data_IF_490708883626
#
_entry.id   IF_490708883626
#
_cell.length_a   1.000
_cell.length_b   1.000
_cell.length_c   1.000
_cell.angle_alpha   90.00
_cell.angle_beta   90.00
_cell.angle_gamma   90.00
#
_symmetry.space_group_name_H-M   'P 1'
#
loop_
_entity.id
_entity.type
_entity.pdbx_description
1 polymer ?
#
# COMPACT_ATOMS: atom_id res chain seq x y z
N UNK A 1 17.79 7.61 -27.08
CA UNK A 1 17.96 6.37 -27.59
C UNK A 1 19.43 6.06 -26.29
N UNK A 2 18.45 4.93 -25.61
CA UNK A 2 19.26 4.40 -24.37
C UNK A 2 20.82 3.54 -24.90
N UNK A 3 22.22 3.97 -25.42
CA UNK A 3 23.23 3.45 -25.69
C UNK A 3 23.13 1.98 -26.54
N UNK A 4 21.95 1.54 -27.33
CA UNK A 4 21.95 0.78 -28.35
C UNK A 4 21.89 -0.78 -26.95
N UNK A 5 21.93 -0.10 -25.69
CA UNK A 5 21.29 -0.85 -24.78
C UNK A 5 19.80 -1.40 -24.50
N UNK A 6 19.20 -2.73 -24.33
CA UNK A 6 17.49 -2.34 -24.04
C UNK A 6 17.51 -2.43 -22.73
N UNK A 7 16.64 -1.37 -22.50
CA UNK A 7 15.53 -1.09 -21.28
C UNK A 7 14.45 -1.78 -20.91
N UNK A 8 14.90 -2.40 -19.27
CA UNK A 8 14.05 -2.88 -18.58
C UNK A 8 12.98 -2.11 -17.88
N UNK A 9 12.00 -1.79 -17.45
CA UNK A 9 11.18 -1.44 -16.64
C UNK A 9 10.48 -2.30 -15.81
N UNK A 10 11.02 -1.94 -14.66
CA UNK A 10 10.17 -2.65 -13.50
C UNK A 10 9.19 -2.14 -12.82
N UNK A 11 7.97 -2.62 -12.63
CA UNK A 11 6.77 -1.79 -12.51
C UNK A 11 5.87 -2.33 -11.25
N UNK A 12 5.72 -1.46 -9.90
CA UNK A 12 5.12 -1.85 -8.88
C UNK A 12 3.93 -0.96 -8.70
N UNK A 13 3.18 -1.02 -7.29
CA UNK A 13 2.26 -0.28 -7.11
C UNK A 13 3.11 1.36 -7.02
N UNK A 14 3.77 1.77 -5.28
CA UNK A 14 4.25 2.82 -4.99
C UNK A 14 5.36 3.46 -5.61
N UNK A 15 6.81 2.28 -6.12
CA UNK A 15 7.76 2.86 -6.27
C UNK A 15 8.85 3.32 -5.12
N UNK A 16 8.49 2.26 -4.00
CA UNK A 16 9.07 3.20 -3.07
C UNK A 16 9.85 1.66 -2.00
N UNK A 17 9.20 0.63 -2.44
CA UNK A 17 9.62 -0.91 -1.57
C UNK A 17 10.17 -1.75 -2.21
N UNK A 18 8.93 -2.75 -2.71
CA UNK A 18 9.47 -3.96 -3.49
C UNK A 18 10.04 -3.14 -5.27
N UNK A 19 9.59 -2.31 -5.46
CA UNK A 19 9.63 -2.06 -7.20
C UNK A 19 11.07 -1.35 -7.03
N UNK A 20 12.32 -0.57 -6.17
CA UNK A 20 13.44 -0.25 -6.21
C UNK A 20 14.20 -1.61 -5.70
N UNK A 21 13.76 -2.58 -4.73
CA UNK A 21 14.34 -3.70 -4.26
C UNK A 21 14.78 -4.20 -5.65
N UNK A 22 13.61 -4.62 -6.44
CA UNK A 22 13.58 -5.75 -7.48
C UNK A 22 14.67 -4.85 -8.75
N UNK A 23 14.44 -3.72 -9.17
CA UNK A 23 15.34 -2.83 -9.79
C UNK A 23 17.03 -2.63 -9.10
N UNK A 24 17.44 -2.78 -7.89
CA UNK A 24 18.63 -2.79 -7.50
C UNK A 24 18.96 -4.33 -7.99
N UNK A 25 18.38 -5.06 -7.63
CA UNK A 25 19.17 -6.78 -7.45
C UNK A 25 18.87 -6.97 -9.08
N UNK A 26 18.19 -6.90 -10.64
CA UNK A 26 18.34 -6.63 -11.79
C UNK A 26 19.45 -6.04 -11.98
N UNK A 27 19.62 -4.81 -11.68
CA UNK A 27 21.03 -3.93 -11.97
C UNK A 27 21.88 -4.37 -11.77
N UNK A 28 22.21 -5.25 -10.90
CA UNK A 28 23.40 -6.07 -10.22
C UNK A 28 23.16 -7.09 -11.25
N UNK A 29 22.74 -8.40 -11.21
CA UNK A 29 22.70 -9.66 -11.92
C UNK A 29 22.68 -9.18 -13.66
N UNK A 30 22.53 -8.20 -14.14
CA UNK A 30 22.20 -7.93 -15.74
C UNK A 30 23.49 -7.47 -15.68
N UNK A 31 24.42 -6.71 -14.66
CA UNK A 31 25.76 -6.27 -14.91
C UNK A 31 26.06 -5.12 -15.86
N UNK A 32 25.30 -4.30 -15.88
CA UNK A 32 25.03 -3.57 -17.35
C UNK A 32 24.90 -3.84 -18.82
N UNK A 33 24.37 -4.83 -18.89
CA UNK A 33 24.03 -5.25 -20.35
C UNK A 33 22.91 -4.80 -20.46
N UNK A 34 21.65 -4.35 -19.75
CA UNK A 34 20.66 -3.63 -19.77
C UNK A 34 20.67 -3.03 -18.98
N UNK A 35 19.78 -1.34 -19.30
CA UNK A 35 19.42 -0.74 -18.41
C UNK A 35 18.22 -0.88 -17.63
N UNK A 36 17.93 -0.70 -16.64
CA UNK A 36 16.93 -0.90 -15.44
C UNK A 36 16.25 0.22 -14.79
N UNK A 37 15.43 1.15 -15.19
CA UNK A 37 14.42 1.54 -14.87
C UNK A 37 13.41 1.12 -13.83
N UNK A 38 12.53 1.91 -12.97
CA UNK A 38 11.69 1.35 -12.17
C UNK A 38 10.37 2.40 -11.99
N UNK A 39 9.13 2.26 -12.06
CA UNK A 39 8.17 3.42 -12.03
C UNK A 39 6.99 2.54 -11.27
N UNK A 40 6.14 3.22 -10.95
CA UNK A 40 4.94 2.87 -9.75
C UNK A 40 3.67 3.06 -10.81
N UNK A 41 2.61 2.01 -10.88
CA UNK A 41 1.04 2.19 -11.26
C UNK A 41 0.37 3.02 -10.25
N UNK A 42 0.92 3.25 -9.16
CA UNK A 42 -0.22 4.22 -8.28
C UNK A 42 1.02 5.55 -7.57
N UNK A 43 2.18 5.83 -7.87
CA UNK A 43 3.42 6.07 -7.51
C UNK A 43 3.15 7.89 -7.78
N UNK A 44 3.02 8.61 -6.55
CA UNK A 44 3.49 10.03 -6.88
C UNK A 44 5.15 10.24 -6.98
N UNK A 45 5.41 11.44 -8.04
CA UNK A 45 7.05 11.43 -8.08
C UNK A 45 7.30 12.16 -7.06
N UNK A 46 8.88 12.19 -7.16
CA UNK A 46 9.75 12.93 -5.69
C UNK A 46 10.02 11.89 -4.02
N UNK A 47 8.96 10.89 -3.89
CA UNK A 47 9.38 9.99 -3.14
C UNK A 47 10.81 9.30 -2.73
N UNK A 48 11.88 8.96 -1.68
CA UNK A 48 12.67 7.93 -1.75
C UNK A 48 12.08 7.00 -1.65
N UNK A 49 13.17 5.79 -1.72
CA UNK A 49 12.85 4.58 -1.48
C UNK A 49 12.56 4.60 -0.30
N UNK A 50 11.81 3.34 0.45
CA UNK A 50 11.56 3.33 2.18
C UNK A 50 12.79 3.12 2.42
N UNK A 51 13.14 3.33 4.05
CA UNK A 51 14.63 3.77 4.86
C UNK A 51 14.99 2.15 5.14
N UNK A 52 13.49 1.13 4.91
CA UNK A 52 13.97 -0.50 5.30
C UNK A 52 14.35 -1.12 4.37
N UNK A 53 13.85 -0.70 2.92
CA UNK A 53 14.40 -1.03 1.54
C UNK A 53 15.74 -0.86 1.54
N UNK A 54 16.05 0.46 1.91
CA UNK A 54 17.47 0.78 1.35
C UNK A 54 18.56 -0.22 2.27
N UNK A 55 18.24 0.22 3.82
CA UNK A 55 18.96 -0.66 5.05
C UNK A 55 18.95 -2.46 4.30
N UNK A 56 17.87 -3.17 3.86
CA UNK A 56 17.72 -4.36 3.50
C UNK A 56 18.80 -4.03 1.97
N UNK A 57 18.79 -3.68 1.63
CA UNK A 57 19.49 -3.78 0.05
C UNK A 57 21.12 -3.51 0.44
N UNK A 58 21.52 -2.63 1.22
CA UNK A 58 22.69 -2.42 1.87
C UNK A 58 22.78 -3.22 2.69
N UNK A 59 22.53 -4.14 3.64
CA UNK A 59 23.20 -5.61 3.87
C UNK A 59 23.63 -6.50 3.14
N UNK A 60 23.28 -6.00 2.07
CA UNK A 60 24.37 -7.29 0.78
C UNK A 60 25.28 -6.37 -0.51
N UNK A 61 25.50 -4.97 -0.24
CA UNK A 61 26.13 -4.42 -0.75
C UNK A 61 25.44 -3.16 -1.87
N UNK A 62 23.86 -3.44 -2.19
CA UNK A 62 23.35 -2.82 -2.86
C UNK A 62 22.83 -1.68 -2.82
N UNK A 63 23.26 -0.68 -3.45
CA UNK A 63 23.05 0.69 -3.00
C UNK A 63 21.74 1.35 -3.82
N UNK A 64 20.40 1.87 -3.43
CA UNK A 64 19.40 2.44 -3.67
C UNK A 64 18.76 4.32 -3.08
N UNK A 65 19.77 4.40 -2.26
CA UNK A 65 19.47 5.59 -1.36
C UNK A 65 19.35 6.75 -2.07
N UNK A 66 19.75 7.23 -3.77
CA UNK A 66 19.70 7.92 -4.86
C UNK A 66 18.49 7.56 -5.37
N UNK A 67 17.16 6.40 -5.28
CA UNK A 67 16.20 6.29 -5.93
C UNK A 67 15.14 7.30 -5.78
N UNK A 68 14.55 7.68 -6.66
CA UNK A 68 13.05 8.30 -6.70
C UNK A 68 12.55 7.88 -7.63
N UNK A 69 10.80 7.93 -6.94
CA UNK A 69 9.79 7.14 -7.05
C UNK A 69 9.63 7.66 -8.15
N UNK A 70 8.58 7.25 -8.86
CA UNK A 70 8.09 7.88 -10.11
C UNK A 70 6.87 7.08 -11.05
N UNK A 71 5.42 8.14 -11.42
CA UNK A 71 4.76 7.30 -11.96
C UNK A 71 4.87 7.04 -13.40
N UNK A 72 4.52 5.57 -13.55
CA UNK A 72 4.51 4.87 -14.88
C UNK A 72 4.19 5.66 -16.53
N UNK A 73 5.35 6.34 -16.85
CA UNK A 73 5.11 6.85 -18.05
C UNK A 73 4.60 6.30 -19.61
N UNK A 74 4.22 6.90 -20.29
CA UNK A 74 3.82 5.96 -21.51
C UNK A 74 4.80 6.40 -22.41
N UNK A 75 5.82 7.13 -22.41
CA UNK A 75 6.90 7.73 -23.33
C UNK A 75 7.65 6.59 -22.87
N UNK A 76 8.19 6.08 -21.65
CA UNK A 76 8.87 4.89 -21.76
C UNK A 76 8.20 3.47 -21.54
N UNK A 77 7.25 3.15 -21.73
CA UNK A 77 7.02 2.18 -22.06
C UNK A 77 6.77 1.57 -23.51
N UNK A 78 6.62 2.71 -24.36
CA UNK A 78 6.85 2.54 -25.72
C UNK A 78 8.17 2.17 -25.87
N UNK A 79 9.42 2.35 -25.16
CA UNK A 79 10.37 2.22 -25.09
C UNK A 79 11.32 1.07 -24.61
N UNK A 80 11.02 0.54 -23.66
CA UNK A 80 11.68 -0.47 -23.04
C UNK A 80 10.94 -1.66 -23.82
N UNK A 81 11.91 -2.76 -23.82
CA UNK A 81 11.84 -4.10 -24.34
C UNK A 81 11.03 -5.12 -23.10
N UNK A 82 11.14 -4.86 -22.20
CA UNK A 82 10.19 -5.47 -20.78
C UNK A 82 9.68 -5.13 -19.88
N UNK A 83 8.63 -4.79 -19.85
CA UNK A 83 7.93 -3.98 -18.70
C UNK A 83 7.12 -5.50 -17.58
N UNK A 84 8.45 -5.18 -16.58
CA UNK A 84 8.21 -6.34 -15.42
C UNK A 84 7.96 -5.86 -14.08
N UNK A 85 6.53 -6.52 -13.88
CA UNK A 85 5.70 -6.59 -12.76
C UNK A 85 6.69 -6.66 -11.53
N UNK A 86 6.03 -6.57 -10.68
CA UNK A 86 6.99 -7.38 -9.50
C UNK A 86 5.93 -8.25 -8.54
N UNK A 87 4.88 -8.06 -8.56
CA UNK A 87 3.35 -8.84 -8.61
C UNK A 87 2.34 -8.77 -9.32
N UNK A 88 1.56 -9.85 -9.13
CA UNK A 88 0.34 -10.43 -10.22
C UNK A 88 -0.74 -9.35 -10.70
N UNK A 89 -0.55 -8.59 -8.85
CA UNK A 89 -1.72 -7.36 -8.68
C UNK A 89 -1.51 -6.15 -9.65
N UNK A 90 -0.08 -6.01 -9.81
CA UNK A 90 0.70 -4.65 -10.85
C UNK A 90 0.91 -5.39 -11.91
N UNK A 91 1.09 -6.35 -12.47
CA UNK A 91 0.50 -7.27 -13.92
C UNK A 91 -0.99 -7.16 -14.30
N UNK A 92 -1.87 -6.89 -13.73
CA UNK A 92 -3.61 -6.83 -13.82
C UNK A 92 -3.88 -5.35 -13.83
N UNK A 93 -3.06 -4.74 -13.10
CA UNK A 93 -3.05 -3.46 -13.23
C UNK A 93 -2.16 -2.96 -14.71
N UNK A 94 -1.49 -3.09 -15.26
CA UNK A 94 -0.57 -2.97 -16.19
C UNK A 94 -1.21 -3.87 -17.51
N UNK A 95 -1.95 -4.72 -17.11
CA UNK A 95 -2.87 -5.09 -18.74
C UNK A 95 -4.60 -4.66 -19.33
N UNK A 96 -4.70 -3.50 -17.91
CA UNK A 96 -5.77 -3.11 -17.79
C UNK A 96 -5.33 -1.34 -18.85
N UNK A 97 -3.77 -1.39 -18.54
CA UNK A 97 -3.52 -0.25 -19.18
C UNK A 97 -2.57 -0.40 -20.96
N UNK A 98 -2.50 -1.43 -20.67
CA UNK A 98 -1.59 -1.78 -22.07
C UNK A 98 -2.14 -2.93 -22.61
N UNK A 99 -3.56 -3.14 -22.74
CA UNK A 99 -4.05 -4.54 -23.04
C UNK A 99 -3.30 -5.14 -24.13
N UNK A 100 -2.83 -7.00 -23.97
CA UNK A 100 -2.23 -7.53 -24.91
C UNK A 100 -0.78 -6.98 -25.55
N UNK A 101 -0.18 -6.21 -24.42
CA UNK A 101 1.27 -6.02 -24.66
C UNK A 101 2.07 -7.41 -24.37
N UNK A 102 2.60 -7.86 -25.32
CA UNK A 102 3.46 -9.22 -25.31
C UNK A 102 5.20 -8.68 -24.57
N UNK A 103 5.17 -7.55 -24.37
CA UNK A 103 6.29 -6.98 -23.40
C UNK A 103 5.56 -6.89 -21.80
N UNK A 104 4.68 -7.63 -21.48
CA UNK A 104 3.82 -7.08 -19.65
C UNK A 104 4.06 -8.73 -19.72
N UNK A 105 5.06 -8.69 -18.56
CA UNK A 105 5.51 -10.24 -17.71
C UNK A 105 5.46 -9.54 -16.12
N UNK A 106 4.91 -11.06 -15.68
CA UNK A 106 5.13 -10.42 -14.28
C UNK A 106 6.66 -11.89 -13.52
N UNK A 107 7.41 -10.73 -12.55
CA UNK A 107 8.44 -11.78 -11.81
C UNK A 107 7.97 -13.14 -11.17
N UNK A 108 7.12 -13.06 -10.62
CA UNK A 108 6.91 -14.08 -9.76
C UNK A 108 6.03 -15.13 -10.39
N UNK A 109 5.70 -14.93 -12.29
CA UNK A 109 5.18 -15.77 -13.35
C UNK A 109 6.61 -15.91 -13.76
N UNK A 110 7.52 -15.48 -14.03
CA UNK A 110 8.60 -15.90 -14.87
C UNK A 110 9.37 -16.56 -13.80
N UNK A 111 9.03 -16.81 -12.40
CA UNK A 111 10.23 -17.23 -11.58
C UNK A 111 9.15 -18.90 -11.08
N UNK A 112 7.90 -18.87 -11.51
CA UNK A 112 7.29 -20.06 -11.11
C UNK A 112 7.15 -20.18 -9.49
N UNK A 113 6.82 -18.88 -9.27
CA UNK A 113 6.66 -18.73 -7.41
C UNK A 113 5.59 -18.40 -7.58
N UNK A 114 5.27 -18.05 -5.78
CA UNK A 114 4.25 -17.06 -5.50
C UNK A 114 4.23 -15.49 -5.47
N UNK A 115 3.69 -14.92 -5.27
CA UNK A 115 4.03 -13.24 -4.81
C UNK A 115 4.73 -13.01 -3.70
N UNK A 116 5.25 -11.96 -4.07
CA UNK A 116 6.56 -11.26 -2.35
C UNK A 116 5.21 -10.53 -2.13
N UNK A 117 4.83 -10.51 -0.52
CA UNK A 117 4.28 -9.60 0.16
C UNK A 117 4.74 -8.25 0.21
N UNK A 118 4.11 -7.44 0.29
CA UNK A 118 4.24 -5.61 0.48
C UNK A 118 5.07 -6.21 2.10
N UNK A 119 6.03 -5.68 2.13
CA UNK A 119 6.49 -5.28 3.61
C UNK A 119 6.12 -4.14 4.17
N UNK A 120 5.43 -3.18 3.37
CA UNK A 120 5.25 -1.85 4.31
C UNK A 120 5.09 -1.59 5.64
N UNK A 121 5.18 -0.98 6.61
CA UNK A 121 4.92 -1.10 8.42
C UNK A 121 5.41 -2.13 8.51
N UNK A 122 6.19 -2.93 8.14
CA UNK A 122 6.80 -4.48 9.05
C UNK A 122 8.13 -4.06 8.95
N UNK A 123 8.46 -4.79 9.98
CA UNK A 123 10.32 -4.46 10.89
C UNK A 123 10.93 -4.98 9.88
N UNK A 124 12.26 -4.37 10.25
CA UNK A 124 13.77 -4.62 8.90
C UNK A 124 13.73 -5.99 8.60
N UNK A 125 13.73 -7.15 9.65
CA UNK A 125 13.79 -8.52 9.25
C UNK A 125 12.86 -8.91 8.14
N UNK A 126 11.76 -8.54 8.22
CA UNK A 126 10.87 -9.17 7.12
C UNK A 126 11.36 -8.13 5.37
N UNK A 127 11.64 -6.80 5.73
CA UNK A 127 12.62 -6.02 4.36
C UNK A 127 13.52 -7.34 3.83
N UNK A 128 14.82 -7.75 5.11
CA UNK A 128 15.78 -8.74 4.77
C UNK A 128 15.38 -9.86 4.08
N UNK A 129 14.02 -10.81 4.57
CA UNK A 129 13.50 -11.63 3.64
C UNK A 129 12.83 -11.37 2.87
N UNK A 130 12.12 -10.64 2.32
CA UNK A 130 12.18 -9.78 1.38
C UNK A 130 12.90 -9.98 0.01
N UNK A 131 14.45 -9.50 0.31
CA UNK A 131 15.22 -9.06 -0.43
C UNK A 131 15.90 -10.04 -0.81
N UNK A 132 16.02 -11.10 -0.20
CA UNK A 132 16.07 -13.18 -0.69
C UNK A 132 15.21 -13.54 -1.07
N UNK A 133 13.79 -13.13 -0.64
CA UNK A 133 12.89 -14.09 -1.88
C UNK A 133 12.83 -13.06 -3.13
N UNK A 134 12.48 -12.24 -3.54
CA UNK A 134 12.95 -11.21 -4.66
C UNK A 134 14.54 -11.51 -5.16
N UNK A 135 15.42 -11.60 -4.30
CA UNK A 135 16.85 -12.34 -5.03
C UNK A 135 16.26 -13.98 -5.85
N UNK A 136 15.71 -14.71 -4.67
CA UNK A 136 15.13 -16.10 -5.47
C UNK A 136 14.71 -16.31 -6.79
N UNK A 137 13.66 -15.03 -7.16
CA UNK A 137 12.53 -14.88 -8.00
C UNK A 137 13.11 -14.52 -9.13
N UNK A 138 14.40 -13.42 -8.87
CA UNK A 138 15.00 -12.74 -9.80
C UNK A 138 16.13 -14.06 -11.01
N UNK A 139 16.71 -14.71 -9.88
CA UNK A 139 18.08 -15.86 -10.65
C UNK A 139 17.13 -17.03 -11.07
N UNK A 140 15.59 -17.26 -10.77
CA UNK A 140 15.04 -18.10 -11.45
C UNK A 140 14.29 -17.64 -12.87
N UNK A 141 14.19 -16.40 -12.75
CA UNK A 141 13.86 -15.52 -13.78
C UNK A 141 14.72 -15.05 -15.05
N UNK A 142 16.29 -14.70 -14.53
CA UNK A 142 17.09 -14.56 -15.39
C UNK A 142 17.38 -15.04 -17.22
N UNK A 143 16.95 -16.05 -17.15
CA UNK A 143 17.12 -16.92 -18.31
C UNK A 143 15.84 -16.51 -19.32
N UNK A 144 14.96 -15.99 -18.69
CA UNK A 144 13.61 -15.56 -19.55
C UNK A 144 13.83 -14.44 -19.38
N UNK A 145 13.90 -13.48 -18.87
CA UNK A 145 14.41 -11.99 -18.88
C UNK A 145 14.99 -11.73 -20.14
N UNK A 146 16.47 -12.46 -19.84
CA UNK A 146 17.83 -12.37 -20.54
C UNK A 146 17.00 -12.56 -21.99
N UNK A 147 16.50 -13.06 -22.54
CA UNK A 147 15.68 -13.88 -23.65
C UNK A 147 14.69 -12.82 -24.37
N UNK A 148 14.13 -12.28 -23.28
CA UNK A 148 12.63 -11.45 -23.59
C UNK A 148 13.59 -10.18 -24.30
N UNK A 149 14.86 -9.40 -23.19
CA UNK A 149 15.45 -8.13 -23.58
C UNK A 149 16.48 -8.91 -25.02
N UNK A 150 16.75 -9.65 -25.22
CA UNK A 150 17.46 -10.25 -26.63
C UNK A 150 19.01 -9.96 -25.96
N UNK A 151 19.17 -10.56 -24.78
CA UNK A 151 20.72 -10.90 -24.37
C UNK A 151 20.75 -11.96 -24.02
N UNK A 152 21.97 -12.31 -25.33
CA UNK A 152 22.18 -14.16 -25.47
C UNK A 152 23.51 -14.27 -23.96
N UNK A 153 23.28 -15.43 -23.53
CA UNK A 153 23.95 -15.76 -22.33
C UNK A 153 25.33 -15.57 -21.63
N UNK A 154 26.26 -15.12 -23.00
CA UNK A 154 27.67 -14.81 -23.34
C UNK A 154 28.40 -13.48 -22.27
N UNK A 155 27.43 -13.03 -21.90
CA UNK A 155 28.08 -11.56 -20.63
C UNK A 155 27.85 -11.67 -19.33
N UNK A 156 28.37 -12.68 -18.65
CA UNK A 156 28.34 -12.88 -17.54
C UNK A 156 29.58 -12.64 -16.86
N UNK A 157 30.27 -11.52 -15.86
CA UNK A 157 31.72 -12.03 -15.65
C UNK A 157 31.76 -12.33 -14.28
N UNK A 158 32.55 -13.58 -14.07
CA UNK A 158 32.33 -13.77 -12.51
C UNK A 158 32.79 -12.90 -11.75
N UNK A 159 32.15 -12.73 -10.36
CA UNK A 159 32.21 -12.34 -9.05
C UNK A 159 34.09 -12.18 -9.36
N UNK A 160 34.83 -11.57 -8.87
CA UNK A 160 36.06 -11.69 -8.08
C UNK A 160 36.04 -12.10 -7.11
N UNK A 161 36.23 -13.79 -7.05
CA UNK A 161 36.78 -14.10 -5.62
C UNK A 161 37.47 -13.13 -4.43
N UNK A 162 36.64 -13.95 -3.41
CA UNK A 162 37.41 -12.60 -1.95
C UNK A 162 38.52 -12.57 -1.86
N UNK A 163 39.75 -12.76 -2.31
CA UNK A 163 41.13 -12.56 -2.38
C UNK A 163 41.72 -11.58 -2.84
N UNK A 164 40.90 -10.78 -3.12
CA UNK A 164 42.15 -9.53 -3.38
C UNK A 164 42.08 -7.88 -3.47
N UNK A 165 40.81 -7.68 -2.39
CA UNK A 165 40.80 -6.54 -1.70
C UNK A 165 41.24 -6.74 -0.47
N UNK A 166 42.59 -5.69 0.14
CA UNK A 166 43.15 -5.85 1.40
C UNK A 166 42.41 -4.97 2.18
N UNK A 167 40.92 -5.50 2.77
CA UNK A 167 39.90 -5.12 3.71
C UNK A 167 40.66 -5.41 5.01
N UNK A 168 40.98 -4.49 5.97
CA UNK A 168 40.81 -4.88 6.88
C UNK A 168 39.92 -4.67 7.69
N UNK A 169 39.63 -5.45 8.76
CA UNK A 169 37.93 -5.86 8.88
C UNK A 169 38.34 -4.51 10.14
N UNK A 170 37.29 -3.30 10.50
CA UNK A 170 36.74 -2.61 11.40
C UNK A 170 36.77 -3.66 12.28
N UNK A 171 36.99 -4.29 13.76
CA UNK A 171 37.22 -4.90 14.72
C UNK A 171 35.89 -4.23 15.23
N UNK A 172 34.63 -4.67 14.80
CA UNK A 172 33.22 -4.04 15.55
C UNK A 172 33.42 -5.35 15.97
N UNK A 173 33.05 -5.69 16.86
CA UNK A 173 33.06 -6.86 18.54
C UNK A 173 31.64 -7.08 17.97
N UNK A 174 31.61 -9.15 17.65
CA UNK A 174 30.74 -9.58 18.03
C UNK A 174 29.56 -9.48 16.89
N UNK A 175 29.60 -9.32 15.65
CA UNK A 175 28.12 -9.64 14.95
C UNK A 175 27.40 -11.12 15.34
N UNK A 176 26.61 -10.99 15.90
CA UNK A 176 25.62 -12.42 16.14
C UNK A 176 25.27 -13.30 14.89
N UNK A 177 25.94 -14.14 15.07
CA UNK A 177 25.48 -15.52 13.58
C UNK A 177 24.49 -15.47 14.02
N UNK A 178 23.36 -15.16 13.35
CA UNK A 178 21.93 -15.41 13.43
C UNK A 178 21.57 -17.09 12.66
N UNK A 179 21.98 -17.67 12.04
CA UNK A 179 22.20 -18.84 11.81
C UNK A 179 21.95 -19.81 12.66
N UNK A 180 22.19 -19.62 14.05
CA UNK A 180 22.37 -20.53 15.14
C UNK A 180 21.91 -19.98 16.05
N UNK A 181 20.70 -19.08 15.81
CA UNK A 181 19.79 -18.85 16.53
C UNK A 181 18.27 -19.72 17.05
N UNK A 182 18.16 -20.26 17.85
CA UNK A 182 16.80 -21.16 18.35
C UNK A 182 15.86 -20.34 18.27
N UNK A 183 16.12 -19.56 18.93
CA UNK A 183 14.37 -18.59 18.71
C UNK A 183 13.81 -17.97 17.78
N UNK A 184 14.88 -17.57 16.83
CA UNK A 184 14.57 -17.07 15.42
C UNK A 184 14.52 -18.29 14.44
N UNK A 185 14.77 -19.39 14.78
CA UNK A 185 14.31 -20.91 14.23
C UNK A 185 13.21 -21.11 14.41
N UNK A 186 12.66 -20.84 15.19
CA UNK A 186 11.52 -21.39 16.08
C UNK A 186 10.36 -20.75 15.36
N UNK A 187 10.76 -18.66 15.25
CA UNK A 187 10.10 -18.31 14.81
C UNK A 187 9.51 -18.47 13.43
N UNK A 188 11.15 -18.94 12.52
CA UNK A 188 10.71 -19.35 11.02
C UNK A 188 9.63 -21.01 11.09
N UNK A 189 9.57 -21.46 11.79
CA UNK A 189 8.57 -22.81 12.27
C UNK A 189 7.17 -22.34 12.41
N UNK A 190 7.34 -21.99 13.41
CA UNK A 190 5.46 -20.97 14.03
C UNK A 190 5.47 -20.21 12.39
N UNK A 191 5.93 -19.70 11.67
CA UNK A 191 4.93 -19.09 10.33
C UNK A 191 4.76 -19.90 9.34
N UNK A 192 5.98 -20.98 9.60
CA UNK A 192 5.61 -22.10 8.45
C UNK A 192 4.35 -23.29 8.40
N UNK A 193 4.37 -23.28 10.01
CA UNK A 193 3.80 -24.48 10.77
C UNK A 193 2.13 -24.08 10.61
N UNK A 194 1.92 -22.38 11.16
CA UNK A 194 0.36 -22.26 10.53
C UNK A 194 -0.26 -21.96 9.99
N UNK A 195 0.27 -22.53 8.57
CA UNK A 195 -0.59 -23.01 7.45
C UNK A 195 -1.10 -24.48 7.47
N UNK A 196 -0.51 -24.98 8.78
CA UNK A 196 -1.23 -26.74 8.59
C UNK A 196 -2.09 -26.88 9.81
N UNK A 197 -3.30 -25.79 10.83
CA UNK A 197 -3.98 -26.93 11.59
C UNK A 197 -5.00 -24.92 11.82
N UNK A 198 -6.59 -26.10 11.40
CA UNK A 198 -7.77 -25.64 12.05
C UNK A 198 -7.95 -26.35 13.33
N UNK A 199 -8.32 -26.13 14.22
CA UNK A 199 -8.65 -26.68 15.64
C UNK A 199 -10.10 -26.52 15.31
N UNK A 200 -11.52 -27.35 15.31
CA UNK A 200 -12.49 -27.19 16.21
C UNK A 200 -12.56 -26.63 17.14
N UNK A 201 -13.82 -25.87 17.20
CA UNK A 201 -14.60 -24.74 18.41
C UNK A 201 -15.14 -25.50 18.96
N UNK A 202 -15.57 -26.42 19.71
CA UNK A 202 -16.32 -27.03 21.11
C UNK A 202 -16.95 -26.43 21.89
N UNK A 203 -18.42 -26.35 21.62
CA UNK A 203 -18.77 -25.05 22.30
C UNK A 203 -18.93 -25.98 24.15
N UNK A 204 -18.99 -24.90 24.70
CA UNK A 204 -19.99 -25.22 26.18
C UNK A 204 -19.99 -23.80 27.12
N UNK A 205 -21.21 -23.67 27.77
CA UNK A 205 -21.47 -22.50 28.41
C UNK A 205 -21.91 -22.12 29.96
N UNK A 206 -22.47 -20.77 29.79
CA UNK A 206 -23.32 -20.00 30.62
C UNK A 206 -22.39 -19.18 31.56
N UNK A 207 -22.83 -18.09 32.28
CA UNK A 207 -23.36 -17.71 33.40
C UNK A 207 -23.28 -15.99 33.49
N UNK A 208 -23.68 -14.60 33.60
CA UNK A 208 -24.80 -14.96 34.16
C UNK A 208 -24.36 -13.53 35.62
N UNK A 209 -24.48 -12.60 35.69
CA UNK A 209 -24.59 -11.61 36.61
C UNK A 209 -24.72 -10.21 36.62
N UNK A 210 -25.63 -10.12 37.06
CA UNK A 210 -26.49 -8.55 37.21
C UNK A 210 -26.12 -7.52 37.95
N UNK A 211 -26.63 -6.27 37.79
CA UNK A 211 -26.71 -5.33 38.65
C UNK A 211 -25.48 -4.48 39.37
N UNK A 212 -25.56 -3.70 39.55
CA UNK A 212 -26.31 -2.53 40.00
C UNK A 212 -25.75 -0.67 39.51
N UNK A 213 -26.65 -0.19 39.09
CA UNK A 213 -26.51 1.22 39.42
C UNK A 213 -27.41 1.39 40.15
N UNK A 214 -27.41 2.94 41.29
CA UNK A 214 -27.79 4.38 40.48
C UNK A 214 -27.32 5.49 41.68
N UNK A 215 -27.33 6.37 41.18
CA UNK A 215 -27.42 7.65 40.53
C UNK A 215 -26.82 9.21 41.36
N UNK A 216 -27.36 10.11 40.32
CA UNK A 216 -26.78 11.75 40.75
C UNK A 216 -25.89 12.55 40.26
N UNK A 217 -25.67 13.49 40.03
CA UNK A 217 -26.80 14.82 39.55
C UNK A 217 -26.06 15.83 38.82
N UNK A 218 -26.31 16.29 38.04
CA UNK A 218 -26.31 17.68 37.41
C UNK A 218 -26.93 18.54 38.34
N UNK A 219 -26.33 20.13 37.97
CA UNK A 219 -26.53 21.19 37.19
C UNK A 219 -26.30 22.24 36.41
N UNK A 220 -26.43 22.53 35.26
CA UNK A 220 -27.23 23.78 35.07
C UNK A 220 -26.77 24.72 34.81
N UNK A 221 -26.18 25.50 33.76
CA UNK A 221 -26.80 26.88 33.33
C UNK A 221 -26.21 27.79 33.74
N UNK A 222 -25.59 28.75 32.87
CA UNK A 222 -25.85 30.54 32.80
C UNK A 222 -25.07 30.66 31.58
N UNK A 223 -25.27 30.93 30.00
CA UNK A 223 -26.29 32.14 29.63
C UNK A 223 -24.99 33.47 29.70
N UNK A 224 -24.39 33.49 28.80
CA UNK A 224 -24.27 35.34 28.16
C UNK A 224 -23.49 35.94 28.37
N UNK A 225 -23.51 37.26 28.25
CA UNK A 225 -23.06 37.51 26.83
C UNK A 225 -21.89 38.73 26.30
N UNK A 226 -21.27 38.73 25.16
CA UNK A 226 -20.74 40.51 24.98
C UNK A 226 -20.42 40.18 23.34
N UNK A 227 -21.45 40.99 22.62
CA UNK A 227 -20.87 41.64 21.08
C UNK A 227 -20.02 42.42 21.57
N UNK A 228 -18.97 43.05 20.39
CA UNK A 228 -18.88 44.49 20.13
C UNK A 228 -17.79 44.28 18.74
N UNK A 229 -17.34 45.07 18.29
CA UNK A 229 -17.89 44.81 16.65
C UNK A 229 -17.44 44.93 15.87
N UNK A 230 -17.45 45.23 14.57
CA UNK A 230 -16.44 45.23 12.95
C UNK A 230 -15.74 46.63 13.07
N UNK A 231 -14.04 45.95 12.90
CA UNK A 231 -13.83 47.27 12.56
C UNK A 231 -12.61 46.54 10.97
N UNK A 232 -13.32 47.55 10.00
CA UNK A 232 -12.78 48.24 8.73
C UNK A 232 -11.12 47.42 8.52
N UNK A 233 -10.86 46.83 7.34
CA UNK A 233 -9.74 46.80 6.70
C UNK A 233 -8.89 48.15 6.56
N UNK A 234 -7.74 48.11 6.47
CA UNK A 234 -6.98 48.48 5.31
C UNK A 234 -6.40 47.72 4.69
N UNK A 235 -6.13 48.21 2.91
CA UNK A 235 -5.54 46.56 1.95
C UNK A 235 -4.11 47.07 2.56
N UNK A 236 -2.96 45.71 2.60
CA UNK A 236 -2.11 45.93 2.23
C UNK A 236 -1.71 44.66 1.18
N UNK A 237 -0.67 45.06 0.43
CA UNK A 237 -0.40 44.69 -1.08
C UNK A 237 0.55 43.41 -0.44
N UNK A 238 0.21 42.43 -1.34
CA UNK A 238 0.99 41.36 -1.65
C UNK A 238 1.07 40.74 -2.78
N UNK A 239 1.84 40.64 -3.60
CA UNK A 239 2.50 38.84 -4.02
C UNK A 239 1.50 38.36 -5.01
N UNK A 240 2.30 38.37 -6.28
CA UNK A 240 2.04 37.19 -7.65
C UNK A 240 2.83 36.43 -7.71
N UNK A 241 1.70 35.61 -7.09
CA UNK A 241 1.76 33.99 -6.90
C UNK A 241 1.86 32.87 -8.11
N UNK A 242 2.73 32.21 -8.35
CA UNK A 242 3.13 31.70 -9.74
C UNK A 242 1.66 30.91 -10.23
N UNK A 243 1.90 30.54 -11.75
CA UNK A 243 0.90 29.96 -12.70
C UNK A 243 0.41 28.76 -12.05
N UNK A 244 -0.28 28.51 -12.47
CA UNK A 244 -1.44 27.13 -11.61
C UNK A 244 -1.06 26.05 -13.01
N UNK A 245 -0.49 25.22 -12.10
CA UNK A 245 -0.58 23.75 -12.48
C UNK A 245 -1.81 23.73 -12.96
N UNK A 246 -1.95 22.49 -14.13
CA UNK A 246 -3.31 21.81 -14.72
C UNK A 246 -4.00 21.29 -13.85
N UNK A 247 -4.91 21.62 -13.39
CA UNK A 247 -6.15 20.64 -12.43
C UNK A 247 -6.88 19.64 -13.01
N UNK A 248 -6.26 18.37 -12.24
CA UNK A 248 -6.59 17.14 -12.54
C UNK A 248 -8.39 17.14 -12.41
N UNK A 249 -9.14 15.87 -13.06
CA UNK A 249 -10.99 16.17 -12.69
C UNK A 249 -10.79 15.99 -11.31
N UNK A 250 -11.88 16.73 -10.73
CA UNK A 250 -12.01 16.10 -9.33
C UNK A 250 -12.87 15.73 -9.64
N UNK A 251 -12.82 14.22 -9.51
CA UNK A 251 -14.19 13.47 -9.22
C UNK A 251 -15.22 13.96 -8.06
N UNK A 252 -16.68 13.50 -8.32
CA UNK A 252 -17.43 13.91 -7.53
C UNK A 252 -18.03 13.15 -6.32
N UNK A 253 -18.13 13.82 -4.93
CA UNK A 253 -18.90 13.04 -3.73
C UNK A 253 -19.51 12.46 -3.83
N UNK A 254 -21.10 12.48 -4.79
CA UNK A 254 -21.36 11.26 -5.48
C UNK A 254 -20.85 10.41 -5.98
N UNK A 255 -19.55 10.82 -6.58
CA UNK A 255 -19.06 9.39 -7.82
C UNK A 255 -18.19 8.83 -7.07
N UNK A 256 -17.85 9.51 -5.56
CA UNK A 256 -16.81 8.71 -4.62
C UNK A 256 -18.27 7.75 -3.81
N UNK A 257 -18.80 8.65 -3.44
CA UNK A 257 -20.07 7.10 -2.78
C UNK A 257 -20.44 5.64 -3.49
N UNK A 258 -21.05 6.41 -4.43
CA UNK A 258 -21.30 5.03 -5.61
C UNK A 258 -20.21 4.33 -6.03
N UNK A 259 -18.51 4.82 -5.75
CA UNK A 259 -17.92 3.74 -6.03
C UNK A 259 -17.88 2.93 -4.75
N UNK A 260 -18.05 3.06 -3.44
CA UNK A 260 -17.64 2.53 -2.07
C UNK A 260 -19.21 2.01 -1.93
N UNK A 261 -20.74 2.39 -2.77
CA UNK A 261 -21.03 0.99 -2.43
C UNK A 261 -20.79 -0.35 -3.78
N UNK A 262 -19.98 0.34 -4.65
CA UNK A 262 -19.58 -1.31 -6.00
C UNK A 262 -18.84 -2.04 -4.98
N UNK A 263 -18.13 -1.11 -4.31
CA UNK A 263 -16.68 -2.23 -3.45
C UNK A 263 -17.48 -2.99 -2.83
N UNK A 264 -17.98 -2.69 -1.75
CA UNK A 264 -18.95 -3.21 -0.72
C UNK A 264 -20.20 -4.38 -1.36
N UNK A 265 -20.54 -4.31 -2.45
CA UNK A 265 -21.35 -4.95 -2.85
C UNK A 265 -20.72 -6.19 -3.71
N UNK A 266 -19.54 -5.90 -4.02
CA UNK A 266 -18.11 -6.91 -4.54
C UNK A 266 -18.12 -7.83 -3.35
N UNK A 267 -17.84 -6.88 -1.87
CA UNK A 267 -17.51 -7.19 -1.04
C UNK A 267 -18.04 -8.78 -0.12
N UNK A 268 -19.62 -8.34 -0.57
CA UNK A 268 -20.86 -9.48 0.08
C UNK A 268 -20.91 -10.47 -1.12
N UNK A 269 -21.13 -10.35 -2.43
CA UNK A 269 -21.07 -11.42 -3.80
C UNK A 269 -19.71 -12.20 -3.36
N UNK A 270 -18.71 -12.06 -3.72
CA UNK A 270 -17.70 -12.34 -3.66
C UNK A 270 -16.93 -12.52 -2.32
N UNK A 271 -16.85 -13.32 -1.27
CA UNK A 271 -16.07 -12.87 -0.07
C UNK A 271 -14.75 -13.61 0.09
N UNK A 272 -14.56 -14.64 -0.88
CA UNK A 272 -13.85 -15.67 -0.89
C UNK A 272 -12.09 -15.08 -1.40
N UNK A 273 -13.07 -14.09 -2.26
CA UNK A 273 -11.74 -13.40 -3.21
C UNK A 273 -11.34 -12.58 -2.72
N UNK A 274 -12.16 -11.54 -1.73
CA UNK A 274 -11.82 -10.23 -1.16
C UNK A 274 -10.61 -10.23 -0.14
N UNK A 275 -9.67 -9.21 -0.49
CA UNK A 275 -8.72 -9.06 0.74
C UNK A 275 -9.35 -8.04 0.90
N UNK A 276 -9.75 -8.40 2.28
CA UNK A 276 -10.28 -7.39 2.94
C UNK A 276 -9.58 -6.22 3.75
N UNK A 277 -8.25 -6.57 4.04
CA UNK A 277 -7.34 -5.75 4.77
C UNK A 277 -7.25 -4.34 3.79
N UNK A 278 -7.23 -4.76 2.06
CA UNK A 278 -6.86 -3.84 1.11
C UNK A 278 -8.47 -3.24 1.00
N UNK A 279 -9.40 -3.60 0.93
CA UNK A 279 -10.49 -3.32 0.67
C UNK A 279 -10.76 -2.27 1.60
N UNK A 280 -10.51 -2.84 3.21
CA UNK A 280 -11.38 -1.87 4.19
C UNK A 280 -10.52 -0.01 3.92
N UNK A 281 -8.85 -0.15 3.27
CA UNK A 281 -8.15 0.69 3.72
C UNK A 281 -8.56 1.38 2.28
N UNK A 282 -8.46 1.26 1.04
CA UNK A 282 -9.87 1.77 0.00
C UNK A 282 -10.55 2.42 0.70
N UNK A 283 -11.99 2.14 1.28
CA UNK A 283 -12.84 1.94 1.91
C UNK A 283 -12.44 3.31 2.86
N UNK A 284 -11.97 3.54 3.85
CA UNK A 284 -10.85 4.43 4.63
C UNK A 284 -10.62 5.66 3.95
N UNK A 285 -10.02 5.40 2.86
CA UNK A 285 -9.37 6.36 1.87
C UNK A 285 -10.58 7.14 1.36
N UNK A 286 -11.40 6.57 0.84
CA UNK A 286 -12.55 7.35 0.18
C UNK A 286 -13.26 7.80 0.90
N UNK A 287 -13.25 7.23 1.97
CA UNK A 287 -14.23 8.36 3.20
C UNK A 287 -13.83 9.62 3.53
N UNK A 288 -12.55 9.71 3.54
CA UNK A 288 -11.91 10.65 4.07
C UNK A 288 -11.51 11.88 2.34
N UNK A 289 -11.36 11.25 1.44
CA UNK A 289 -12.23 12.44 0.51
C UNK A 289 -13.31 12.67 0.19
N UNK A 290 -14.47 11.97 0.55
CA UNK A 290 -15.46 12.62 0.99
C UNK A 290 -15.97 13.04 1.78
N UNK A 291 -15.19 13.21 3.21
CA UNK A 291 -15.19 14.14 4.11
C UNK A 291 -14.59 15.51 3.95
N UNK A 292 -13.48 15.43 2.79
CA UNK A 292 -12.90 17.22 2.73
C UNK A 292 -13.42 17.45 1.54
N UNK A 293 -15.11 16.82 0.79
CA UNK A 293 -15.97 17.53 0.06
C UNK A 293 -17.42 18.11 0.92
N UNK A 294 -17.01 18.55 1.99
CA UNK A 294 -18.64 19.22 2.89
C UNK A 294 -19.02 19.78 1.77
N UNK A 295 -20.19 20.28 1.83
CA UNK A 295 -21.01 21.48 1.48
C UNK A 295 -21.44 22.49 2.42
N UNK A 296 -20.36 23.03 3.23
CA UNK A 296 -20.72 24.24 3.92
C UNK A 296 -20.96 23.40 5.80
N UNK A 297 -21.09 24.42 7.00
CA UNK A 297 -20.22 24.04 8.28
C UNK A 297 -21.48 23.38 9.00
N UNK A 298 -22.94 23.17 7.80
CA UNK A 298 -23.60 22.86 9.16
C UNK A 298 -23.75 21.06 8.13
N UNK A 299 -23.11 20.37 7.19
CA UNK A 299 -23.08 19.05 6.46
C UNK A 299 -22.38 18.65 7.54
N UNK A 300 -23.07 17.81 7.91
CA UNK A 300 -22.19 16.43 8.62
C UNK A 300 -21.58 15.00 8.36
N UNK A 301 -21.25 15.39 7.03
CA UNK A 301 -20.61 14.39 6.45
C UNK A 301 -19.41 13.83 6.43
N UNK A 302 -18.37 15.11 7.26
CA UNK A 302 -17.37 14.95 7.92
C UNK A 302 -17.34 14.04 9.07
N UNK A 303 -18.36 14.38 10.15
CA UNK A 303 -18.55 13.32 11.10
C UNK A 303 -19.20 12.16 10.82
N UNK A 304 -20.25 11.90 9.89
CA UNK A 304 -20.63 10.22 9.34
C UNK A 304 -19.58 9.67 8.92
N UNK A 305 -18.56 10.18 7.95
CA UNK A 305 -17.11 9.38 7.52
C UNK A 305 -16.01 8.99 8.74
N UNK A 306 -15.82 10.06 9.93
CA UNK A 306 -15.20 9.47 10.95
C UNK A 306 -15.68 8.37 11.54
N UNK A 307 -17.59 8.14 11.84
CA UNK A 307 -17.74 7.34 12.50
C UNK A 307 -17.74 6.07 11.72
N UNK A 308 -18.06 5.53 10.70
CA UNK A 308 -17.41 4.69 9.63
C UNK A 308 -16.43 4.22 9.46
N UNK A 309 -15.37 4.81 9.68
CA UNK A 309 -14.08 5.02 9.39
C UNK A 309 -13.25 4.16 10.88
N UNK A 310 -13.81 4.82 12.28
CA UNK A 310 -13.64 4.02 13.40
C UNK A 310 -14.30 2.81 13.71
N UNK A 311 -15.45 2.66 12.56
CA UNK A 311 -15.78 1.10 13.00
C UNK A 311 -15.91 0.25 11.39
N UNK A 312 -15.03 0.72 10.85
CA UNK A 312 -14.59 0.12 9.62
C UNK A 312 -12.68 -0.57 10.67
N UNK A 313 -11.89 0.78 11.11
CA UNK A 313 -10.82 -0.09 11.59
C UNK A 313 -10.85 -1.05 12.67
N UNK A 314 -12.14 -0.95 13.71
CA UNK A 314 -12.07 -1.81 15.19
C UNK A 314 -12.53 -3.35 14.03
N UNK A 315 -12.97 -3.95 12.91
CA UNK A 315 -12.81 -4.65 12.10
C UNK A 315 -11.69 -5.25 11.83
N UNK A 316 -11.29 -6.59 12.10
CA UNK A 316 -9.82 -6.88 11.73
C UNK A 316 -10.18 -8.40 10.33
N UNK A 317 -11.87 -8.42 10.53
CA UNK A 317 -12.20 -9.64 9.59
C UNK A 317 -13.05 -8.62 8.82
N UNK A 318 -13.37 -9.60 7.52
CA UNK A 318 -14.90 -9.54 6.20
C UNK A 318 -15.95 -9.36 7.30
N UNK A 319 -16.71 -8.53 7.55
CA UNK A 319 -17.74 -8.29 8.07
C UNK A 319 -18.88 -9.36 7.55
N UNK A 320 -20.00 -9.59 8.11
CA UNK A 320 -21.18 -10.22 7.83
C UNK A 320 -22.17 -9.97 6.48
N UNK A 321 -23.10 -10.69 5.69
CA UNK A 321 -23.46 -10.37 4.83
C UNK A 321 -24.35 -8.74 5.73
N UNK A 322 -25.28 -9.21 6.67
CA UNK A 322 -25.92 -8.02 7.86
C UNK A 322 -25.13 -6.62 7.70
N UNK A 323 -24.01 -6.93 8.00
CA UNK A 323 -23.28 -5.80 8.54
C UNK A 323 -22.67 -4.74 7.34
N UNK A 324 -22.43 -5.53 6.24
CA UNK A 324 -21.87 -4.79 5.01
C UNK A 324 -23.01 -4.08 4.43
N UNK A 325 -24.62 -4.94 4.31
CA UNK A 325 -26.02 -4.04 4.34
C UNK A 325 -26.15 -2.59 4.80
N UNK A 326 -25.53 -2.60 6.39
CA UNK A 326 -25.71 -1.95 7.06
C UNK A 326 -24.64 -0.58 6.73
N UNK A 327 -23.70 -1.34 6.44
CA UNK A 327 -22.68 -0.43 6.11
C UNK A 327 -23.07 0.27 4.98
N UNK A 328 -23.17 -0.12 3.83
CA UNK A 328 -23.63 0.52 2.54
C UNK A 328 -24.95 1.24 2.49
N UNK A 329 -25.95 0.79 3.40
CA UNK A 329 -27.22 1.70 3.41
C UNK A 329 -26.54 3.44 4.29
N UNK A 330 -25.39 2.99 5.56
CA UNK A 330 -25.08 4.45 5.75
C UNK A 330 -24.37 5.28 4.88
N UNK A 331 -23.20 4.61 3.94
CA UNK A 331 -22.33 5.39 2.74
C UNK A 331 -23.63 6.01 2.07
N UNK A 332 -24.23 5.46 1.47
CA UNK A 332 -25.38 5.71 0.43
C UNK A 332 -25.86 7.03 0.69
N UNK A 333 -26.02 7.70 1.98
CA UNK A 333 -26.52 8.66 2.83
C UNK A 333 -25.34 9.86 2.68
N UNK A 334 -24.13 9.55 2.22
CA UNK A 334 -22.79 10.51 2.50
C UNK A 334 -22.78 10.96 1.08
N UNK A 335 -23.74 10.64 -0.13
CA UNK A 335 -23.87 11.66 -1.29
C UNK A 335 -24.53 12.87 -1.31
N UNK A 336 -25.38 13.27 -0.44
CA UNK A 336 -25.85 14.50 0.21
C UNK A 336 -25.23 14.77 1.25
N UNK A 337 -25.83 16.22 1.64
CA UNK A 337 -25.60 16.78 2.86
C UNK A 337 -25.83 16.64 3.61
N UNK A 338 -25.71 16.04 5.06
CA UNK A 338 -26.10 15.32 6.72
C UNK A 338 -26.79 16.71 7.14
N UNK A 339 -27.74 16.05 8.02
CA UNK A 339 -28.25 16.44 9.60
C UNK A 339 -27.74 16.00 10.54
N UNK A 340 -28.34 16.42 11.20
CA UNK A 340 -28.05 15.91 12.61
C UNK A 340 -28.89 14.85 12.93
N UNK A 341 -30.31 14.51 12.34
CA UNK A 341 -30.72 12.88 12.95
C UNK A 341 -30.20 11.90 11.35
N UNK A 342 -29.87 12.52 10.27
CA UNK A 342 -28.67 11.86 9.68
C UNK A 342 -27.86 11.15 10.05
N UNK A 343 -27.08 11.66 11.13
CA UNK A 343 -26.03 11.19 11.79
C UNK A 343 -26.45 10.16 12.91
N UNK A 344 -27.53 10.57 13.59
CA UNK A 344 -27.66 9.48 14.75
C UNK A 344 -28.68 8.39 13.57
N UNK A 345 -29.33 8.10 12.44
CA UNK A 345 -29.37 6.95 12.13
C UNK A 345 -28.20 6.47 11.70
N UNK A 346 -26.93 7.06 11.41
CA UNK A 346 -25.91 6.29 11.15
C UNK A 346 -25.11 5.70 11.92
N UNK A 347 -25.25 7.04 13.50
CA UNK A 347 -24.58 5.63 14.40
C UNK A 347 -25.86 4.59 15.58
N UNK A 348 -27.07 4.99 15.02
CA UNK A 348 -27.67 3.63 15.14
C UNK A 348 -27.60 2.05 14.22
N UNK A 349 -27.15 2.41 13.12
CA UNK A 349 -27.12 1.47 12.01
C UNK A 349 -25.81 0.97 12.14
N UNK A 350 -24.60 1.64 12.59
CA UNK A 350 -23.07 1.43 13.05
C UNK A 350 -23.13 0.68 14.76
N UNK A 351 -24.16 0.74 15.45
CA UNK A 351 -24.48 0.22 16.41
C UNK A 351 -24.88 -1.26 16.25
N UNK A 352 -25.59 -1.64 15.60
CA UNK A 352 -26.01 -2.77 15.24
C UNK A 352 -25.55 -3.63 14.39
N UNK A 353 -24.35 -2.78 13.97
CA UNK A 353 -23.31 -3.42 12.99
C UNK A 353 -22.07 -4.34 14.02
#
# INVERSE_FOLDING_TARGET
MYEGKPLLLVIGGSDTGRTPITAGLLRHALSGSAIVLSAGVLSHAGESAATEAQMALESIGIDISNHVARPLDDTEHHQAELLLAVDRGTEMVLFTRFPNDPRVACLSVLAESPDVLDPHRMPLGVWVSIVHQIQQQIDKALPKIRQQIGISEHQSSPLPTQESLGYTPLTIGNTPRWDNDEDMQRLLRLINDGRAAQPEVEAQPSSNGAAHLPPEALPQASESPAEDPAIEQPAAEREETPAAAPAQPTTSRADHVARLGKLLDAAGEVPEIIDWQRLRQELINRLRTIAQQAEGPTDFVPAATLMIEGKLVQHASLPSAEALFLLQRSVARLSKPLGGADLATIGGELAQW
#
